data_IF_334061568844
#
_entry.id   IF_334061568844
#
_cell.length_a   1.000
_cell.length_b   1.000
_cell.length_c   1.000
_cell.angle_alpha   90.00
_cell.angle_beta   90.00
_cell.angle_gamma   90.00
#
_symmetry.space_group_name_H-M   'P 1'
#
loop_
_entity.id
_entity.type
_entity.pdbx_description
1 polymer ?
#
# COMPACT_ATOMS: atom_id res chain seq x y z
N UNK A 1 5.37 15.54 4.08
CA UNK A 1 5.60 14.66 2.99
C UNK A 1 7.18 14.06 3.01
N UNK A 2 7.53 13.09 2.42
CA UNK A 2 9.35 12.76 2.57
C UNK A 2 9.52 12.71 0.89
N UNK A 3 9.79 11.42 0.30
CA UNK A 3 10.23 11.36 -1.05
C UNK A 3 9.35 11.18 -2.07
N UNK A 4 9.58 12.20 -3.03
CA UNK A 4 8.54 12.17 -4.06
C UNK A 4 8.94 11.96 -5.83
N UNK A 5 7.94 11.10 -6.45
CA UNK A 5 8.42 10.60 -7.94
C UNK A 5 6.81 11.20 -8.66
N UNK A 6 7.74 12.64 -9.50
CA UNK A 6 6.91 13.44 -9.60
C UNK A 6 6.09 13.55 -11.14
N UNK A 7 7.34 13.03 -11.81
CA UNK A 7 6.93 12.74 -13.41
C UNK A 7 7.00 11.26 -14.21
N UNK A 8 7.78 10.83 -13.47
CA UNK A 8 8.02 9.26 -14.38
C UNK A 8 8.43 8.12 -13.03
N UNK A 9 9.50 7.27 -14.04
CA UNK A 9 9.22 6.08 -13.11
C UNK A 9 10.51 6.07 -12.31
N UNK A 10 10.39 5.42 -11.23
CA UNK A 10 11.15 5.59 -9.87
C UNK A 10 11.50 4.39 -9.37
N UNK A 11 13.24 4.54 -8.74
CA UNK A 11 13.28 3.09 -7.65
C UNK A 11 13.85 3.98 -6.31
N UNK A 12 13.25 3.12 -5.37
CA UNK A 12 13.59 3.84 -4.30
C UNK A 12 14.17 2.16 -3.58
N UNK A 13 15.54 2.37 -3.16
CA UNK A 13 16.00 1.02 -2.69
C UNK A 13 16.65 1.49 -1.56
N UNK A 14 16.62 0.49 -0.68
CA UNK A 14 17.51 0.57 0.78
C UNK A 14 17.05 1.67 1.60
N UNK A 15 15.71 2.38 1.24
CA UNK A 15 15.57 4.00 2.62
C UNK A 15 14.85 3.07 3.36
N UNK A 16 15.08 4.02 4.40
CA UNK A 16 14.67 3.94 5.89
C UNK A 16 13.88 5.31 6.49
N UNK A 17 12.55 5.12 7.02
CA UNK A 17 12.35 6.34 7.69
C UNK A 17 11.80 6.05 9.03
N UNK A 18 12.55 6.76 9.67
CA UNK A 18 12.35 6.30 11.30
C UNK A 18 11.21 6.69 12.15
N UNK A 19 10.19 7.83 11.54
CA UNK A 19 9.35 8.89 11.87
C UNK A 19 9.11 9.42 10.90
N UNK A 20 7.44 8.88 10.46
CA UNK A 20 6.85 9.48 9.13
C UNK A 20 6.02 10.34 9.43
N UNK A 21 6.29 11.57 9.19
CA UNK A 21 5.18 12.89 9.47
C UNK A 21 3.69 13.35 9.40
N UNK A 22 3.75 12.76 7.53
CA UNK A 22 2.67 12.69 6.34
C UNK A 22 2.93 11.40 5.10
N UNK A 23 3.62 11.57 4.76
CA UNK A 23 3.89 10.03 4.10
C UNK A 23 4.77 10.03 3.80
N UNK A 24 5.54 9.10 3.65
CA UNK A 24 6.97 8.67 3.32
C UNK A 24 7.61 8.53 2.18
N UNK A 25 6.58 8.21 0.72
CA UNK A 25 6.78 8.11 -0.26
C UNK A 25 5.40 8.81 -1.07
N UNK A 26 5.40 9.58 -2.32
CA UNK A 26 4.22 10.28 -2.67
C UNK A 26 4.75 9.87 -4.37
N UNK A 27 3.89 9.08 -5.25
CA UNK A 27 3.60 9.09 -6.16
C UNK A 27 2.84 9.72 -7.12
N UNK A 28 3.43 10.78 -7.76
CA UNK A 28 2.40 12.11 -8.39
C UNK A 28 1.80 11.63 -9.54
N UNK A 29 3.11 11.88 -10.57
CA UNK A 29 2.57 11.56 -11.92
C UNK A 29 2.94 10.18 -13.02
N UNK A 30 3.41 10.11 -13.78
CA UNK A 30 3.63 9.22 -14.80
C UNK A 30 2.98 8.54 -15.70
N UNK A 31 3.07 7.69 -16.24
CA UNK A 31 2.10 7.05 -17.60
C UNK A 31 1.36 6.06 -17.01
N UNK A 32 0.08 5.08 -18.07
CA UNK A 32 -0.49 4.20 -17.63
C UNK A 32 0.82 2.83 -17.58
N UNK A 33 1.81 2.72 -17.97
CA UNK A 33 2.79 2.24 -18.61
C UNK A 33 4.11 2.67 -17.62
N UNK A 34 4.27 3.35 -16.28
CA UNK A 34 5.28 3.57 -15.66
C UNK A 34 5.16 3.00 -14.69
N UNK A 35 6.55 2.56 -14.04
CA UNK A 35 6.50 1.31 -13.19
C UNK A 35 7.83 2.36 -11.73
N UNK A 36 7.24 2.19 -10.56
CA UNK A 36 7.76 3.02 -9.49
C UNK A 36 8.05 1.11 -8.50
N UNK A 37 9.46 1.50 -8.45
CA UNK A 37 10.04 0.08 -7.66
C UNK A 37 10.85 0.52 -6.23
N UNK A 38 9.93 0.35 -4.94
CA UNK A 38 10.19 -0.15 -4.04
C UNK A 38 10.80 -0.98 -3.14
N UNK A 39 12.11 -1.26 -2.88
CA UNK A 39 12.88 -2.60 -2.80
C UNK A 39 13.53 -2.36 -1.41
N UNK A 40 13.72 -3.29 -0.55
CA UNK A 40 14.45 -3.72 0.72
C UNK A 40 14.35 -2.26 1.60
N UNK A 41 12.63 -1.78 1.06
CA UNK A 41 12.80 -0.56 2.60
C UNK A 41 12.11 -0.43 3.87
N UNK A 42 12.42 0.19 4.53
CA UNK A 42 11.10 0.22 5.67
C UNK A 42 11.24 1.90 6.45
N UNK A 43 9.44 1.46 7.19
CA UNK A 43 9.27 2.89 7.99
C UNK A 43 8.30 2.61 9.23
N UNK A 44 8.45 3.58 10.34
CA UNK A 44 8.20 3.34 11.15
C UNK A 44 7.48 4.77 11.53
N UNK A 45 6.46 4.68 11.89
CA UNK A 45 5.45 5.89 13.11
C UNK A 45 4.11 6.01 11.90
N UNK A 46 3.92 5.87 10.99
CA UNK A 46 3.04 6.28 9.81
C UNK A 46 1.68 6.75 10.23
N UNK A 47 1.18 7.92 10.50
CA UNK A 47 0.04 7.90 11.20
C UNK A 47 -1.04 7.63 10.57
N UNK A 48 -0.99 8.21 9.29
CA UNK A 48 -1.83 7.58 8.05
C UNK A 48 -1.20 6.54 7.04
N UNK A 49 -0.40 6.96 6.08
CA UNK A 49 0.11 6.36 4.55
C UNK A 49 1.25 6.09 4.62
N UNK A 50 2.25 4.91 4.59
CA UNK A 50 3.91 4.93 3.73
C UNK A 50 3.57 5.49 2.64
N UNK A 51 3.21 4.74 1.62
CA UNK A 51 3.34 4.86 0.17
C UNK A 51 1.92 5.83 -0.68
N UNK A 52 1.85 6.85 -0.77
CA UNK A 52 0.84 7.45 -1.51
C UNK A 52 1.19 7.27 -2.69
N UNK A 53 0.37 6.87 -3.34
CA UNK A 53 -0.29 6.41 -5.14
C UNK A 53 -1.01 7.25 -5.76
N UNK A 54 -0.29 8.62 -6.04
CA UNK A 54 -1.10 9.35 -7.09
C UNK A 54 -1.87 9.46 -8.40
N UNK A 55 -0.21 8.89 -8.70
CA UNK A 55 -0.50 9.45 -10.19
C UNK A 55 -0.63 7.94 -11.16
N UNK A 56 -0.66 7.44 -12.04
CA UNK A 56 -0.25 6.80 -13.02
C UNK A 56 0.15 5.52 -12.85
N UNK A 57 -0.03 3.54 -13.65
CA UNK A 57 1.00 3.02 -13.59
C UNK A 57 1.13 1.90 -12.14
N UNK A 58 2.21 1.72 -12.26
CA UNK A 58 2.59 0.59 -11.25
C UNK A 58 3.30 0.55 -10.18
N UNK A 59 2.80 0.51 -8.82
CA UNK A 59 4.10 0.34 -7.68
C UNK A 59 4.01 -1.09 -7.62
N UNK A 60 5.83 -1.04 -7.63
CA UNK A 60 5.94 -2.71 -6.91
C UNK A 60 6.62 -2.73 -5.52
N UNK A 61 6.21 -2.75 -4.89
CA UNK A 61 6.91 -3.18 -2.97
C UNK A 61 7.37 -4.43 -2.72
N UNK A 62 8.60 -4.58 -2.82
CA UNK A 62 9.46 -5.90 -2.48
C UNK A 62 10.22 -5.78 -1.28
N UNK A 63 10.16 -6.49 -0.45
CA UNK A 63 11.30 -6.35 0.43
C UNK A 63 10.58 -5.60 1.76
N UNK A 64 9.64 -5.17 2.56
CA UNK A 64 9.38 -4.23 3.10
C UNK A 64 8.73 -4.43 4.82
N UNK A 65 9.80 -3.51 5.75
CA UNK A 65 9.20 -3.59 6.62
C UNK A 65 8.35 -2.17 7.44
N UNK A 66 7.34 -2.22 7.92
CA UNK A 66 6.84 -1.06 8.37
C UNK A 66 6.39 -1.70 9.43
N UNK A 67 6.10 -0.42 10.83
CA UNK A 67 5.77 -0.64 12.05
C UNK A 67 4.77 0.51 12.26
N UNK A 68 3.75 0.71 13.06
CA UNK A 68 2.85 1.51 13.72
C UNK A 68 2.00 2.29 12.29
N UNK A 69 1.79 1.88 12.10
CA UNK A 69 0.91 2.66 10.41
C UNK A 69 -0.42 2.71 10.22
N UNK A 70 -1.02 3.30 9.85
CA UNK A 70 -2.18 3.13 9.22
C UNK A 70 -2.33 2.82 7.95
N UNK A 71 -1.96 2.84 6.97
CA UNK A 71 -1.73 2.08 5.66
C UNK A 71 -0.33 2.18 4.69
N UNK A 72 0.32 0.76 4.32
CA UNK A 72 1.39 0.44 4.04
C UNK A 72 1.52 1.11 2.53
N UNK A 73 0.04 0.85 1.77
CA UNK A 73 -0.25 1.36 0.07
C UNK A 73 -1.36 2.00 0.19
N UNK A 74 -1.52 3.06 -0.36
CA UNK A 74 -2.70 3.65 -0.76
C UNK A 74 -2.75 4.58 -1.92
N UNK A 75 -3.95 3.28 -2.73
CA UNK A 75 -4.10 4.44 -4.28
C UNK A 75 -4.87 5.69 -3.64
N UNK A 76 -4.58 6.42 -4.19
CA UNK A 76 -5.42 7.45 -4.29
C UNK A 76 -6.90 7.79 -4.26
N UNK A 77 -7.69 8.13 -2.96
CA UNK A 77 -9.08 8.27 -3.66
C UNK A 77 -9.87 9.47 -3.68
N UNK A 78 -9.16 10.48 -4.46
CA UNK A 78 -9.58 11.57 -4.60
C UNK A 78 -9.02 12.24 -5.76
N UNK A 79 -7.87 11.65 -6.03
CA UNK A 79 -6.91 11.84 -7.37
C UNK A 79 -7.70 11.79 -8.68
N UNK A 80 -9.01 11.51 -8.73
CA UNK A 80 -9.54 11.31 -10.49
C UNK A 80 -9.58 9.87 -10.04
N UNK A 81 -10.41 9.33 -11.56
CA UNK A 81 -11.07 8.25 -12.02
C UNK A 81 -9.50 7.86 -12.62
N UNK A 82 -8.61 7.22 -11.88
CA UNK A 82 -7.10 6.40 -12.40
C UNK A 82 -6.77 5.07 -11.78
N UNK A 83 -6.86 4.15 -12.80
CA UNK A 83 -6.71 2.74 -12.59
C UNK A 83 -5.48 2.63 -11.67
N UNK A 84 -4.89 2.27 -10.59
CA UNK A 84 -4.15 2.24 -10.26
C UNK A 84 -3.45 0.45 -10.37
N UNK A 85 -1.74 0.25 -10.00
CA UNK A 85 -1.63 -1.30 -9.79
C UNK A 85 -0.89 -1.10 -9.11
N UNK A 86 -0.93 -2.31 -7.81
CA UNK A 86 0.02 -2.58 -7.37
C UNK A 86 0.43 -3.77 -6.94
N UNK A 87 1.75 -4.55 -6.68
CA UNK A 87 2.18 -5.44 -6.66
C UNK A 87 3.16 -5.49 -5.10
N UNK A 88 2.77 -6.63 -4.19
CA UNK A 88 3.20 -6.33 -2.58
C UNK A 88 3.58 -7.22 -2.89
N UNK A 89 5.47 -7.82 -2.19
CA UNK A 89 5.99 -9.13 -2.04
C UNK A 89 6.70 -8.91 -0.97
N UNK A 90 7.29 -9.94 -0.06
CA UNK A 90 8.17 -9.87 1.17
C UNK A 90 7.75 -9.01 1.91
N UNK A 91 6.41 -8.43 2.69
CA UNK A 91 5.86 -7.73 3.51
C UNK A 91 6.04 -8.11 5.16
N UNK A 92 6.80 -7.14 5.95
CA UNK A 92 6.40 -7.89 7.27
C UNK A 92 6.08 -6.54 8.11
N UNK A 93 5.04 -6.26 8.26
CA UNK A 93 4.39 -5.45 8.91
C UNK A 93 3.98 -5.77 10.55
N UNK A 94 4.08 -4.67 11.63
CA UNK A 94 3.99 -4.98 12.69
C UNK A 94 2.65 -3.60 12.91
N UNK A 95 1.78 -4.01 13.64
CA UNK A 95 0.56 -3.28 14.11
C UNK A 95 0.14 -2.10 13.22
N UNK A 96 -0.47 -2.81 11.54
CA UNK A 96 -1.23 -1.19 10.86
C UNK A 96 -2.93 -1.50 12.19
N UNK A 97 -2.62 0.28 11.87
CA UNK A 97 -3.90 0.85 12.20
C UNK A 97 -5.24 0.69 11.47
N UNK A 98 -5.31 0.73 10.18
CA UNK A 98 -5.69 0.24 9.33
C UNK A 98 -6.38 -0.29 8.46
N UNK A 99 -4.85 -0.55 7.41
CA UNK A 99 -4.81 -2.11 6.61
C UNK A 99 -3.46 -1.82 6.34
N UNK A 100 -3.10 -3.09 5.77
CA UNK A 100 -1.86 -3.21 4.86
C UNK A 100 -1.65 -2.31 4.12
N UNK A 101 -2.85 -2.50 2.90
CA UNK A 101 -2.94 -1.75 1.42
C UNK A 101 -4.50 -1.37 1.19
N UNK A 102 -4.75 -0.18 0.72
CA UNK A 102 -6.11 -0.31 0.28
C UNK A 102 -6.07 0.67 -0.84
N UNK A 103 -7.06 -0.23 -2.14
CA UNK A 103 -7.07 -0.32 -3.30
C UNK A 103 -8.69 0.52 -3.70
N UNK A 104 -8.90 1.24 -4.38
CA UNK A 104 -10.38 2.11 -5.25
C UNK A 104 -11.46 0.91 -6.09
N UNK A 105 -11.78 0.30 -5.61
CA UNK A 105 -12.77 -0.69 -6.76
C UNK A 105 -13.52 -0.35 -7.83
N UNK A 106 -13.34 1.13 -7.91
CA UNK A 106 -14.79 1.78 -8.90
C UNK A 106 -13.88 2.58 -9.91
N UNK A 107 -12.37 2.27 -9.63
CA UNK A 107 -11.52 3.02 -10.47
C UNK A 107 -10.57 2.03 -11.11
N UNK A 108 -11.16 0.63 -11.28
CA UNK A 108 -10.34 -0.82 -12.13
C UNK A 108 -8.97 -0.70 -11.18
N UNK A 109 -8.68 -0.26 -10.00
CA UNK A 109 -7.83 -0.55 -9.46
C UNK A 109 -7.22 -2.19 -8.90
N UNK A 110 -5.91 -2.45 -9.13
CA UNK A 110 -5.66 -4.27 -9.47
C UNK A 110 -4.69 -4.34 -8.14
N UNK A 111 -4.58 -4.85 -7.27
CA UNK A 111 -3.36 -5.25 -6.70
C UNK A 111 -3.22 -7.20 -6.71
N UNK A 112 -1.80 -7.19 -6.43
CA UNK A 112 -1.20 -8.63 -6.42
C UNK A 112 -0.52 -8.87 -4.89
N UNK A 113 -0.94 -9.89 -3.88
CA UNK A 113 -0.09 -9.69 -2.50
C UNK A 113 0.76 -11.13 -3.11
N UNK A 114 1.96 -11.13 -2.12
CA UNK A 114 2.47 -12.40 -1.69
C UNK A 114 3.20 -12.13 -0.75
N UNK A 115 3.22 -13.37 0.15
CA UNK A 115 4.38 -13.85 1.29
C UNK A 115 4.46 -12.11 2.47
N UNK A 116 3.19 -12.07 2.64
CA UNK A 116 2.90 -11.06 3.69
C UNK A 116 2.60 -11.76 5.23
N UNK A 117 3.90 -11.07 5.64
CA UNK A 117 3.82 -11.44 7.60
C UNK A 117 3.36 -9.78 8.21
N UNK A 118 2.34 -10.54 9.22
CA UNK A 118 1.70 -9.16 9.81
C UNK A 118 1.66 -9.52 11.69
N UNK A 119 2.33 -8.51 12.18
CA UNK A 119 2.17 -8.62 13.48
C UNK A 119 1.20 -7.91 14.47
N UNK A 120 0.75 -8.69 15.07
CA UNK A 120 -0.07 -7.41 15.97
C UNK A 120 0.78 -7.47 17.45
N UNK A 121 0.68 -6.80 18.33
CA UNK A 121 1.31 -6.48 19.46
C UNK A 121 0.33 -7.36 20.78
N UNK A 122 -1.19 -6.73 20.14
CA UNK A 122 -1.98 -6.58 20.98
C UNK A 122 -2.53 -8.40 20.78
N UNK A 123 -2.36 -9.56 19.91
CA UNK A 123 -2.55 -10.22 19.29
C UNK A 123 -3.85 -10.45 18.56
N UNK A 124 -4.56 -9.54 18.07
CA UNK A 124 -5.34 -9.21 17.30
C UNK A 124 -4.93 -10.16 15.56
N UNK A 125 -5.72 -10.90 15.04
CA UNK A 125 -6.06 -11.71 13.61
C UNK A 125 -7.03 -11.05 13.08
N UNK A 126 -7.90 -9.82 13.24
CA UNK A 126 -8.35 -9.58 12.54
C UNK A 126 -7.78 -8.41 11.75
N UNK A 127 -6.97 -8.27 10.86
CA UNK A 127 -6.13 -7.31 10.19
C UNK A 127 -6.71 -7.46 8.66
N UNK A 128 -7.14 -5.81 8.29
CA UNK A 128 -7.25 -5.69 6.99
C UNK A 128 -6.18 -5.62 5.88
N UNK A 129 -5.24 -7.10 5.43
CA UNK A 129 -4.38 -6.77 4.34
C UNK A 129 -4.67 -6.00 3.28
N UNK A 130 -5.93 -6.27 2.13
CA UNK A 130 -6.18 -5.59 1.28
C UNK A 130 -7.60 -5.01 1.85
N UNK A 131 -7.89 -3.59 2.12
CA UNK A 131 -9.31 -3.15 1.91
C UNK A 131 -9.52 -2.71 0.09
N UNK A 132 -10.81 -2.62 0.47
CA UNK A 132 -11.01 -2.07 -0.93
C UNK A 132 -12.19 -0.61 -0.38
N UNK A 133 -11.80 0.13 -1.37
CA UNK A 133 -12.92 1.60 -1.04
C UNK A 133 -13.40 2.16 -2.54
N UNK A 134 -14.66 3.26 -2.06
CA UNK A 134 -15.42 3.41 -2.78
C UNK A 134 -14.18 5.14 -3.24
N UNK A 135 -13.54 5.36 -4.45
CA UNK A 135 -12.88 6.40 -4.40
C UNK A 135 -13.76 7.66 -5.26
N UNK A 136 -13.64 9.29 -4.59
CA UNK A 136 -14.51 10.06 -4.64
C UNK A 136 -14.12 11.59 -4.39
N UNK A 137 -15.31 12.13 -4.71
CA UNK A 137 -15.05 13.45 -3.44
C UNK A 137 -14.97 13.27 -2.23
N UNK A 138 -15.67 12.43 -1.78
CA UNK A 138 -15.26 11.37 -0.25
C UNK A 138 -15.33 10.13 -0.17
N UNK A 139 -14.39 9.55 -0.16
CA UNK A 139 -13.91 8.14 -0.40
C UNK A 139 -14.62 7.44 0.92
N UNK A 140 -14.84 5.89 0.92
CA UNK A 140 -15.65 5.45 1.58
C UNK A 140 -15.02 3.84 1.41
N UNK A 141 -14.86 3.11 2.71
CA UNK A 141 -14.33 1.73 2.79
C UNK A 141 -16.07 0.99 2.14
N UNK A 142 -15.23 -0.07 1.58
CA UNK A 142 -16.34 -1.52 1.21
C UNK A 142 -16.30 -2.35 1.38
N UNK A 143 -15.19 -2.86 1.66
CA UNK A 143 -14.85 -4.35 3.04
C UNK A 143 -13.41 -4.23 2.57
N UNK A 144 -12.84 -5.60 2.81
CA UNK A 144 -11.33 -6.26 2.81
C UNK A 144 -11.67 -7.59 2.72
N UNK A 145 -10.54 -7.92 2.42
CA UNK A 145 -10.00 -9.54 1.93
C UNK A 145 -9.85 -9.84 0.53
N UNK A 146 -9.25 -10.86 0.10
CA UNK A 146 -9.47 -11.30 -1.67
C UNK A 146 -10.85 -10.93 -2.22
N UNK A 147 -10.08 -10.68 -3.22
CA UNK A 147 -11.74 -9.78 -4.18
C UNK A 147 -10.70 -10.04 -5.49
N UNK A 148 -11.31 -10.86 -6.58
CA UNK A 148 -11.08 -11.42 -7.93
C UNK A 148 -9.53 -10.43 -8.35
N UNK A 149 -9.78 -9.44 -9.82
CA UNK A 149 -8.80 -9.00 -9.84
C UNK A 149 -8.45 -7.36 -8.99
N UNK A 150 -9.15 -7.43 -8.07
CA UNK A 150 -8.79 -6.10 -6.73
C UNK A 150 -7.80 -6.44 -5.89
N UNK A 151 -8.06 -7.44 -5.41
CA UNK A 151 -7.34 -7.85 -4.79
C UNK A 151 -6.83 -9.35 -4.69
N UNK A 152 -5.99 -9.93 -5.07
CA UNK A 152 -5.36 -11.17 -5.56
C UNK A 152 -4.13 -11.81 -4.53
N UNK A 153 -4.51 -12.56 -3.78
CA UNK A 153 -4.20 -13.40 -3.04
C UNK A 153 -4.43 -14.62 -2.04
N UNK A 154 -4.32 -15.38 -1.72
CA UNK A 154 -4.34 -16.53 -1.38
C UNK A 154 -4.42 -16.63 0.43
N UNK A 155 -5.04 -17.39 1.20
CA UNK A 155 -4.86 -17.92 2.51
C UNK A 155 -3.20 -18.06 3.18
N UNK A 156 -2.68 -18.53 1.82
CA UNK A 156 -0.89 -18.86 2.01
C UNK A 156 -0.01 -17.95 1.65
N UNK A 157 -0.67 -16.66 1.42
CA UNK A 157 -0.12 -15.87 1.14
C UNK A 157 0.22 -14.73 1.85
N UNK A 158 -0.55 -14.89 3.29
CA UNK A 158 -0.95 -14.31 4.84
C UNK A 158 -0.59 -14.72 5.63
N UNK A 159 0.21 -14.44 6.62
CA UNK A 159 0.51 -15.05 8.03
C UNK A 159 0.27 -13.68 9.04
N UNK A 160 -0.94 -13.77 10.04
CA UNK A 160 -1.09 -13.28 10.81
C UNK A 160 -0.58 -13.59 12.57
N UNK A 161 0.40 -13.39 13.23
CA UNK A 161 0.64 -13.51 14.10
C UNK A 161 1.27 -15.25 14.29
N UNK A 162 1.72 -15.58 12.97
CA UNK A 162 2.52 -16.47 12.65
C UNK A 162 4.12 -16.64 13.15
#
# INVERSE_FOLDING_TARGET
EGVHCDDHDCTIENVWWDDVCEDALSIKGGTASSVTTVTNCGARYASDKVVQHNGYGTVKIDGFFAQEFGKLYRSCGTCGDIPRTVTVDNVYAIDPLVSVITVNKNYGDQAKLSNIHVKTTNGNNDVKVCQWSQGGSSPSNLGDGPSGTLCQYSESDVHINE
#
